data_IF_962713221648
#
_entry.id   IF_962713221648
#
_cell.length_a   1.000
_cell.length_b   1.000
_cell.length_c   1.000
_cell.angle_alpha   90.00
_cell.angle_beta   90.00
_cell.angle_gamma   90.00
#
_symmetry.space_group_name_H-M   'P 1'
#
loop_
_entity.id
_entity.type
_entity.pdbx_description
1 polymer ?
#
# COMPACT_ATOMS: atom_id res chain seq x y z
N UNK A 1 0.35 -5.56 35.72
CA UNK A 1 1.86 -4.69 36.04
C UNK A 1 1.70 -3.76 35.05
N UNK A 2 2.33 -2.41 35.32
CA UNK A 2 2.12 -1.60 34.14
C UNK A 2 3.72 -1.67 33.56
N UNK A 3 3.71 -1.38 31.68
CA UNK A 3 5.20 -1.54 31.71
C UNK A 3 5.65 -0.16 32.16
N UNK A 4 7.03 -0.14 32.55
CA UNK A 4 7.94 0.98 32.87
C UNK A 4 8.16 1.61 31.23
N UNK A 5 8.07 2.75 31.62
CA UNK A 5 8.40 3.99 30.43
C UNK A 5 9.54 3.99 29.69
N UNK A 6 9.93 3.57 29.13
CA UNK A 6 11.09 3.57 27.49
C UNK A 6 11.05 4.03 26.73
N UNK A 7 12.42 5.16 26.23
CA UNK A 7 12.94 5.33 25.68
C UNK A 7 13.34 4.44 24.21
N UNK A 8 12.43 5.01 22.56
CA UNK A 8 12.75 4.19 21.41
C UNK A 8 14.43 4.39 21.53
N UNK A 9 14.74 2.96 20.88
CA UNK A 9 15.87 2.83 20.56
C UNK A 9 16.73 3.81 19.77
N UNK A 10 17.69 4.47 19.90
CA UNK A 10 18.28 5.44 18.98
C UNK A 10 17.36 6.57 18.98
N UNK A 11 17.04 7.11 20.35
CA UNK A 11 16.14 8.38 20.84
C UNK A 11 17.05 8.78 22.21
N UNK A 12 16.89 10.17 22.93
CA UNK A 12 17.36 10.13 23.91
C UNK A 12 16.30 11.46 24.51
N UNK A 13 15.90 11.45 25.54
CA UNK A 13 16.20 12.54 26.59
C UNK A 13 17.15 13.56 26.23
N UNK A 14 16.66 15.14 26.49
CA UNK A 14 17.43 16.11 26.69
C UNK A 14 17.53 16.89 27.89
N UNK A 15 18.78 16.84 28.67
CA UNK A 15 18.19 18.01 29.94
C UNK A 15 18.52 19.64 30.13
N UNK A 16 17.26 20.18 30.68
CA UNK A 16 17.48 21.24 30.56
C UNK A 16 19.11 22.25 30.28
N UNK A 17 20.13 21.98 30.84
CA UNK A 17 21.37 22.35 30.23
C UNK A 17 21.55 22.06 28.81
N UNK A 18 21.47 20.79 28.19
CA UNK A 18 21.34 20.44 26.64
C UNK A 18 20.65 21.49 25.87
N UNK A 19 19.55 21.47 26.52
CA UNK A 19 18.40 22.51 25.55
C UNK A 19 19.49 24.04 25.36
N UNK A 20 19.26 24.64 26.89
CA UNK A 20 19.84 26.10 26.30
C UNK A 20 20.83 25.81 25.64
N UNK A 21 21.89 24.98 25.89
CA UNK A 21 23.02 25.01 24.97
C UNK A 21 23.18 24.83 23.81
N UNK A 22 22.47 24.09 23.23
CA UNK A 22 21.50 23.63 21.62
C UNK A 22 20.76 24.90 21.32
N UNK A 23 20.08 25.57 22.13
CA UNK A 23 19.38 27.06 21.80
C UNK A 23 20.36 28.31 21.26
N UNK A 24 21.42 27.96 22.28
CA UNK A 24 22.56 29.18 22.23
C UNK A 24 23.11 28.99 20.68
N UNK A 25 23.48 27.44 20.16
CA UNK A 25 24.32 27.54 19.22
C UNK A 25 23.35 28.11 18.00
N UNK A 26 21.90 27.70 18.00
CA UNK A 26 21.19 28.26 16.93
C UNK A 26 20.86 29.22 16.44
N UNK A 27 20.63 29.81 18.16
CA UNK A 27 20.45 31.87 18.09
C UNK A 27 21.80 32.37 17.38
N UNK A 28 22.66 31.95 17.39
CA UNK A 28 24.22 32.53 16.74
C UNK A 28 24.19 32.31 15.58
N UNK A 29 23.72 30.81 15.34
CA UNK A 29 24.16 30.70 13.88
C UNK A 29 22.49 31.67 12.89
N UNK A 30 21.56 31.19 13.58
CA UNK A 30 20.18 32.22 13.30
C UNK A 30 20.67 33.75 12.70
N UNK A 31 21.09 33.73 13.51
CA UNK A 31 21.39 35.39 13.57
C UNK A 31 22.96 36.34 12.75
N UNK A 32 23.98 35.49 12.55
CA UNK A 32 24.65 35.65 11.64
C UNK A 32 23.98 35.17 10.64
N UNK A 33 23.02 34.43 9.81
CA UNK A 33 22.70 34.45 8.98
C UNK A 33 21.74 35.40 8.43
N UNK A 34 20.83 35.78 9.05
CA UNK A 34 19.69 36.96 9.28
C UNK A 34 20.92 38.62 8.68
N UNK A 35 21.68 38.36 9.36
CA UNK A 35 22.64 39.58 9.07
C UNK A 35 22.83 39.99 7.57
N UNK A 36 23.06 38.77 7.01
CA UNK A 36 23.42 38.21 5.30
C UNK A 36 22.25 38.34 4.07
N UNK A 37 21.07 38.73 5.03
CA UNK A 37 19.51 38.64 4.39
C UNK A 37 19.10 37.24 3.92
N UNK A 38 19.31 36.58 5.18
CA UNK A 38 18.63 34.96 4.92
C UNK A 38 17.19 35.13 5.80
N UNK A 39 16.79 34.27 5.35
CA UNK A 39 15.53 34.18 6.08
C UNK A 39 15.28 32.49 6.36
N UNK A 40 14.64 32.70 7.64
CA UNK A 40 14.37 31.68 8.13
C UNK A 40 13.07 30.66 7.42
N UNK A 41 13.00 29.09 7.26
CA UNK A 41 11.95 28.92 6.52
C UNK A 41 11.84 27.05 7.46
N UNK A 42 10.19 26.92 7.50
CA UNK A 42 10.39 25.92 8.12
C UNK A 42 9.21 25.76 7.43
N UNK A 43 9.28 24.12 7.29
CA UNK A 43 8.76 22.50 6.45
C UNK A 43 8.74 21.49 7.17
N UNK A 44 7.21 21.22 7.22
CA UNK A 44 7.08 19.65 7.53
C UNK A 44 7.98 18.47 7.66
N UNK A 45 7.76 18.09 8.89
CA UNK A 45 8.78 16.84 8.80
C UNK A 45 8.71 15.54 8.53
N UNK A 46 7.69 15.29 7.58
CA UNK A 46 7.11 14.66 6.80
C UNK A 46 6.67 14.79 5.39
N UNK A 47 6.32 14.08 4.64
CA UNK A 47 6.40 14.76 2.94
C UNK A 47 5.36 13.28 3.16
N UNK A 48 4.52 13.41 1.37
CA UNK A 48 3.87 12.34 0.99
C UNK A 48 4.61 10.92 0.26
N UNK A 49 4.81 9.67 0.94
CA UNK A 49 5.41 8.91 0.66
C UNK A 49 5.86 9.21 -1.23
N UNK A 50 5.07 8.94 -1.82
CA UNK A 50 5.04 9.54 -3.33
C UNK A 50 5.71 10.34 -3.77
N UNK A 51 5.88 11.68 -3.05
CA UNK A 51 6.71 12.70 -3.58
C UNK A 51 8.52 12.16 -2.96
N UNK A 52 8.57 11.42 -2.04
CA UNK A 52 10.02 11.40 -1.78
C UNK A 52 10.60 9.74 -2.31
N UNK A 53 9.87 8.71 -2.51
CA UNK A 53 9.94 7.53 -3.95
C UNK A 53 10.75 7.50 -4.57
N UNK A 54 11.65 6.98 -5.05
CA UNK A 54 12.37 6.96 -6.41
C UNK A 54 13.00 8.64 -6.89
N UNK A 55 13.29 9.25 -5.31
CA UNK A 55 14.10 10.26 -6.12
C UNK A 55 15.21 9.99 -5.43
N UNK A 56 15.75 8.86 -4.87
CA UNK A 56 17.07 8.71 -4.22
C UNK A 56 17.84 7.65 -4.68
N UNK A 57 16.97 7.11 -5.78
CA UNK A 57 17.63 5.39 -5.86
C UNK A 57 16.77 4.81 -5.29
N UNK A 58 17.18 3.40 -5.14
CA UNK A 58 16.29 1.77 -4.37
C UNK A 58 17.48 2.07 -3.38
N UNK A 59 18.57 2.20 -2.55
CA UNK A 59 19.09 2.19 -1.77
C UNK A 59 18.77 3.51 -1.00
N UNK A 60 18.44 5.06 -1.53
CA UNK A 60 18.05 5.88 -0.48
C UNK A 60 16.07 5.15 0.28
N UNK A 61 15.43 4.69 -0.98
CA UNK A 61 14.53 4.62 -0.76
C UNK A 61 13.82 3.40 0.88
N UNK A 62 14.85 2.87 0.80
CA UNK A 62 15.31 1.74 1.97
C UNK A 62 15.64 2.57 3.16
N UNK A 63 16.54 3.83 2.85
CA UNK A 63 16.41 4.70 4.39
C UNK A 63 15.37 5.62 4.77
N UNK A 64 13.99 5.71 3.61
CA UNK A 64 12.82 6.48 4.47
C UNK A 64 12.24 5.87 4.73
N UNK A 65 11.65 6.38 6.56
CA UNK A 65 11.41 5.39 7.62
C UNK A 65 9.45 5.83 7.05
N UNK A 66 8.64 5.37 6.88
CA UNK A 66 7.49 5.14 6.46
C UNK A 66 6.93 5.51 7.64
N UNK A 67 5.78 6.41 7.84
CA UNK A 67 4.56 6.37 8.52
C UNK A 67 3.13 5.95 8.57
N UNK A 68 2.88 4.72 9.61
CA UNK A 68 1.84 4.39 9.11
C UNK A 68 0.78 4.75 9.57
N UNK A 69 -0.58 4.76 8.63
CA UNK A 69 -1.79 5.67 8.83
C UNK A 69 -2.42 5.32 10.30
N UNK A 70 -2.65 6.17 11.21
CA UNK A 70 -4.17 5.88 11.76
C UNK A 70 -4.94 5.04 12.27
N UNK A 71 -5.73 5.04 12.78
CA UNK A 71 -7.00 3.80 12.90
C UNK A 71 -6.76 2.47 11.61
N UNK A 72 -7.94 1.90 11.59
CA UNK A 72 -7.75 0.72 10.94
C UNK A 72 -7.77 1.08 9.35
N UNK A 73 -6.28 1.12 9.11
CA UNK A 73 -5.36 1.39 7.97
C UNK A 73 -5.56 0.26 6.82
N UNK A 74 -6.06 -0.86 7.13
CA UNK A 74 -6.41 -1.76 6.69
C UNK A 74 -7.68 -2.30 5.95
N UNK A 75 -8.42 -1.40 6.65
CA UNK A 75 -10.15 -2.20 6.05
C UNK A 75 -10.46 -1.80 4.73
N UNK A 76 -9.70 -0.57 4.68
CA UNK A 76 -9.69 0.08 2.85
C UNK A 76 -9.05 -0.95 1.83
N UNK A 77 -7.91 -1.60 2.06
CA UNK A 77 -7.49 -2.69 1.37
C UNK A 77 -8.44 -3.91 1.36
N UNK A 78 -8.79 -4.34 2.82
CA UNK A 78 -9.31 -5.95 2.39
C UNK A 78 -10.85 -5.49 2.11
N UNK A 79 -11.37 -4.19 2.16
CA UNK A 79 -12.36 -4.40 1.28
C UNK A 79 -12.70 -4.18 0.03
N UNK A 80 -11.63 -3.53 -0.65
CA UNK A 80 -11.29 -3.38 -2.13
C UNK A 80 -10.55 -5.01 -2.60
N UNK A 81 -9.65 -5.90 -2.06
CA UNK A 81 -9.45 -7.05 -2.06
C UNK A 81 -10.75 -8.10 -1.87
N UNK A 82 -11.88 -7.88 -0.59
CA UNK A 82 -13.05 -8.85 -1.07
C UNK A 82 -13.40 -8.59 -2.27
N UNK A 83 -14.06 -7.04 -2.07
CA UNK A 83 -14.76 -7.29 -3.76
C UNK A 83 -13.70 -7.53 -5.09
N UNK A 84 -12.77 -7.36 -5.16
CA UNK A 84 -11.74 -7.81 -6.52
C UNK A 84 -11.84 -9.74 -6.39
N UNK A 85 -11.88 -9.87 -5.60
CA UNK A 85 -11.88 -11.60 -5.32
C UNK A 85 -13.61 -11.49 -5.80
N UNK A 86 -14.58 -11.60 -4.88
CA UNK A 86 -15.80 -11.58 -5.38
C UNK A 86 -16.57 -11.33 -6.69
N UNK A 87 -15.85 -9.95 -7.14
CA UNK A 87 -16.10 -9.47 -8.97
C UNK A 87 -15.54 -10.89 -9.78
N UNK A 88 -14.44 -11.25 -9.43
CA UNK A 88 -13.69 -12.13 -10.35
C UNK A 88 -14.12 -13.61 -9.73
N UNK A 89 -15.02 -14.27 -9.09
CA UNK A 89 -15.41 -15.42 -8.73
C UNK A 89 -16.61 -15.17 -9.64
N UNK A 90 -17.63 -14.24 -9.66
CA UNK A 90 -18.84 -14.29 -9.85
C UNK A 90 -18.88 -13.94 -11.69
N UNK A 91 -17.83 -12.95 -12.17
CA UNK A 91 -17.02 -12.99 -13.40
C UNK A 91 -17.02 -14.55 -14.20
N UNK A 92 -16.00 -15.10 -13.44
CA UNK A 92 -16.14 -16.70 -13.59
C UNK A 92 -17.11 -17.48 -14.10
N UNK A 93 -17.98 -17.36 -12.81
CA UNK A 93 -19.24 -17.88 -13.02
C UNK A 93 -20.39 -17.53 -14.41
N UNK A 94 -20.47 -16.43 -14.78
CA UNK A 94 -21.06 -15.88 -15.70
C UNK A 94 -20.59 -16.55 -16.94
N UNK A 95 -19.00 -16.33 -17.17
CA UNK A 95 -18.43 -16.94 -18.08
C UNK A 95 -18.66 -18.35 -18.32
N UNK A 96 -18.61 -19.35 -17.20
CA UNK A 96 -19.14 -20.83 -17.54
C UNK A 96 -20.13 -21.21 -17.98
N UNK A 97 -21.32 -20.29 -17.33
CA UNK A 97 -22.38 -20.24 -17.79
C UNK A 97 -22.90 -19.64 -19.29
N UNK A 98 -21.60 -19.07 -20.19
CA UNK A 98 -22.41 -18.68 -21.48
C UNK A 98 -21.29 -19.67 -22.11
N UNK A 99 -20.44 -20.57 -21.75
CA UNK A 99 -19.23 -21.45 -22.70
C UNK A 99 -20.00 -22.85 -22.32
N UNK A 100 -21.08 -23.16 -23.28
CA UNK A 100 -21.53 -24.91 -23.04
C UNK A 100 -20.91 -26.00 -23.76
N UNK A 101 -19.44 -25.70 -23.66
CA UNK A 101 -18.35 -26.76 -24.02
C UNK A 101 -17.30 -26.74 -23.47
N UNK A 102 -16.20 -27.31 -23.31
CA UNK A 102 -14.98 -27.76 -22.74
C UNK A 102 -14.23 -26.85 -22.56
N UNK A 103 -13.90 -26.45 -21.44
CA UNK A 103 -13.18 -25.38 -20.89
C UNK A 103 -11.31 -25.73 -21.26
N UNK A 104 -11.00 -24.64 -21.58
CA UNK A 104 -9.27 -24.60 -21.98
C UNK A 104 -9.26 -23.44 -20.97
N UNK A 105 -8.40 -23.66 -20.30
CA UNK A 105 -7.67 -22.64 -19.03
C UNK A 105 -6.48 -21.80 -19.45
N UNK A 106 -6.34 -22.10 -20.65
CA UNK A 106 -5.23 -21.07 -21.61
C UNK A 106 -5.86 -20.18 -22.07
N UNK A 107 -7.26 -20.43 -22.79
CA UNK A 107 -8.17 -19.49 -23.54
C UNK A 107 -8.31 -18.59 -22.58
N UNK A 108 -8.25 -19.13 -21.39
CA UNK A 108 -9.48 -17.98 -20.42
C UNK A 108 -8.29 -17.08 -19.28
N UNK A 109 -7.12 -17.64 -19.13
CA UNK A 109 -5.95 -16.28 -18.84
C UNK A 109 -6.01 -15.15 -19.81
N UNK A 110 -6.25 -15.33 -21.07
CA UNK A 110 -5.40 -14.31 -22.18
C UNK A 110 -6.96 -13.65 -21.75
N UNK A 111 -7.96 -14.16 -22.07
CA UNK A 111 -9.68 -13.30 -22.54
C UNK A 111 -9.65 -12.84 -21.11
N UNK A 112 -9.84 -13.44 -19.96
CA UNK A 112 -10.27 -12.95 -18.83
C UNK A 112 -9.61 -12.05 -18.27
N UNK A 113 -7.43 -11.89 -18.17
CA UNK A 113 -6.98 -10.84 -17.88
C UNK A 113 -7.61 -9.41 -18.19
N UNK A 114 -7.69 -9.24 -19.39
CA UNK A 114 -7.80 -8.30 -20.69
C UNK A 114 -9.15 -7.69 -19.85
N UNK A 115 -10.10 -8.68 -20.05
CA UNK A 115 -11.71 -8.23 -19.60
C UNK A 115 -11.95 -7.70 -18.40
N UNK A 116 -11.39 -8.18 -17.33
CA UNK A 116 -11.23 -7.95 -15.72
C UNK A 116 -10.13 -6.72 -15.86
N UNK A 117 -9.04 -6.40 -16.04
CA UNK A 117 -8.06 -5.27 -16.43
C UNK A 117 -9.72 -3.78 -16.56
N UNK A 118 -9.94 -3.87 -17.82
CA UNK A 118 -10.84 -3.05 -18.61
C UNK A 118 -12.39 -3.15 -17.85
N UNK A 119 -12.63 -3.97 -16.33
CA UNK A 119 -13.91 -3.64 -16.06
C UNK A 119 -13.83 -3.04 -14.36
N UNK A 120 -12.43 -3.47 -14.25
CA UNK A 120 -11.64 -2.81 -12.78
C UNK A 120 -11.77 -1.37 -12.96
N UNK A 121 -10.71 -1.13 -14.47
CA UNK A 121 -11.00 0.36 -14.62
C UNK A 121 -12.27 0.83 -15.08
N UNK A 122 -13.34 0.26 -15.45
CA UNK A 122 -14.57 1.22 -15.64
C UNK A 122 -15.18 1.29 -14.45
N UNK A 123 -14.80 0.45 -13.18
CA UNK A 123 -15.47 0.51 -11.81
C UNK A 123 -14.88 1.25 -11.11
N UNK A 124 -13.94 1.67 -11.37
CA UNK A 124 -13.10 2.58 -10.44
C UNK A 124 -12.14 2.03 -9.28
N UNK A 125 -12.64 0.47 -9.22
CA UNK A 125 -11.72 -0.42 -8.57
C UNK A 125 -10.53 -0.49 -8.60
N UNK A 126 -9.45 0.64 -8.81
CA UNK A 126 -8.23 0.39 -8.50
C UNK A 126 -8.09 -0.20 -7.10
N UNK A 127 -7.62 -1.22 -7.02
CA UNK A 127 -7.20 -1.82 -5.57
C UNK A 127 -5.47 -0.93 -5.36
N UNK A 128 -4.62 -0.26 -5.98
CA UNK A 128 -3.87 0.56 -6.29
C UNK A 128 -4.02 1.92 -6.91
N UNK A 129 -3.68 2.69 -6.06
CA UNK A 129 -3.80 4.14 -6.32
C UNK A 129 -2.81 4.35 -7.62
N UNK A 130 -1.37 3.24 -7.52
CA UNK A 130 -0.18 3.64 -8.22
C UNK A 130 -0.09 2.28 -9.51
N UNK A 131 0.31 3.34 -10.34
CA UNK A 131 -0.05 1.94 -11.91
C UNK A 131 1.11 1.11 -12.07
N UNK A 132 1.45 1.04 -10.76
CA UNK A 132 3.16 0.56 -10.78
C UNK A 132 2.91 -1.11 -11.00
N UNK A 133 3.71 -1.78 -11.85
CA UNK A 133 4.02 -3.58 -11.89
C UNK A 133 2.70 -4.31 -10.31
N UNK A 134 2.94 -3.73 -9.84
CA UNK A 134 2.59 -4.51 -8.16
C UNK A 134 0.85 -5.17 -8.55
N UNK A 135 0.42 -4.15 -9.62
CA UNK A 135 -1.02 -4.11 -9.49
C UNK A 135 -1.06 -5.94 -10.46
N UNK A 136 -0.80 -5.72 -11.55
CA UNK A 136 -0.30 -6.92 -12.28
C UNK A 136 -0.10 -8.16 -12.09
N UNK A 137 1.11 -7.98 -10.67
CA UNK A 137 1.54 -9.12 -10.22
C UNK A 137 0.50 -9.50 -8.91
N UNK A 138 0.01 -8.40 -8.89
CA UNK A 138 -1.40 -8.98 -7.15
C UNK A 138 -2.44 -9.84 -8.21
N UNK A 139 -2.87 -9.30 -9.05
CA UNK A 139 -4.05 -9.47 -9.65
C UNK A 139 -3.62 -11.35 -10.33
N UNK A 140 -2.64 -11.32 -11.32
CA UNK A 140 -2.04 -12.87 -11.65
C UNK A 140 -1.74 -14.19 -10.11
N UNK A 141 -1.39 -13.11 -9.04
CA UNK A 141 -1.06 -14.26 -7.45
C UNK A 141 -2.77 -14.88 -7.31
N UNK A 142 -3.43 -13.74 -6.96
CA UNK A 142 -5.07 -13.72 -6.57
C UNK A 142 -5.88 -14.72 -7.54
N UNK A 143 -5.14 -14.60 -9.05
CA UNK A 143 -6.39 -15.07 -10.03
C UNK A 143 -5.86 -16.98 -10.30
N UNK A 144 -4.23 -17.05 -9.96
CA UNK A 144 -3.71 -18.22 -9.55
C UNK A 144 -4.56 -18.89 -8.64
N UNK A 145 -4.85 -18.60 -7.67
CA UNK A 145 -5.46 -19.11 -6.64
C UNK A 145 -6.50 -19.42 -6.50
N UNK A 146 -7.32 -18.66 -7.35
CA UNK A 146 -9.05 -18.19 -7.98
C UNK A 146 -9.52 -19.78 -8.71
N UNK A 147 -8.37 -19.79 -9.64
CA UNK A 147 -8.32 -21.37 -10.53
C UNK A 147 -7.93 -22.67 -10.11
N UNK A 148 -7.13 -22.49 -9.03
CA UNK A 148 -6.54 -23.81 -8.20
C UNK A 148 -7.57 -24.19 -7.32
N UNK A 149 -8.42 -22.96 -7.20
CA UNK A 149 -9.52 -23.70 -6.17
C UNK A 149 -10.70 -24.38 -7.12
N UNK A 150 -10.87 -23.61 -8.11
CA UNK A 150 -11.73 -24.10 -9.07
C UNK A 150 -12.10 -24.94 -9.54
N UNK A 151 -10.47 -25.57 -10.03
CA UNK A 151 -10.66 -27.17 -9.98
C UNK A 151 -11.45 -27.81 -9.26
N UNK A 152 -11.23 -27.61 -7.91
CA UNK A 152 -11.93 -28.88 -7.12
C UNK A 152 -13.59 -28.11 -6.67
N UNK A 153 -14.06 -27.29 -7.13
CA UNK A 153 -15.18 -26.70 -6.49
C UNK A 153 -15.98 -26.68 -7.85
N UNK A 154 -17.37 -27.25 -7.75
CA UNK A 154 -18.73 -26.74 -8.71
C UNK A 154 -19.15 -25.57 -8.68
N UNK A 155 -18.47 -24.51 -9.54
CA UNK A 155 -19.35 -23.19 -8.84
C UNK A 155 -20.61 -22.99 -9.38
N UNK A 156 -20.54 -23.85 -10.54
CA UNK A 156 -22.54 -23.51 -11.71
C UNK A 156 -23.24 -24.12 -10.22
N UNK A 157 -23.11 -24.92 -9.09
CA UNK A 157 -24.20 -25.34 -8.51
C UNK A 157 -24.21 -24.66 -7.51
N UNK A 158 -23.60 -23.67 -6.83
CA UNK A 158 -23.35 -23.12 -5.83
C UNK A 158 -24.42 -21.75 -5.64
N UNK A 159 -25.06 -21.80 -4.69
CA UNK A 159 -26.29 -20.62 -3.55
C UNK A 159 -25.21 -19.39 -3.24
N UNK A 160 -25.68 -18.14 -3.70
CA UNK A 160 -24.95 -16.84 -3.34
C UNK A 160 -23.85 -17.15 -2.00
N UNK A 161 -25.03 -17.50 -1.17
CA UNK A 161 -24.15 -17.97 0.38
C UNK A 161 -22.81 -18.52 0.36
N UNK A 162 -22.79 -19.19 -0.12
CA UNK A 162 -21.92 -20.84 -0.92
C UNK A 162 -20.62 -19.90 -1.43
N UNK A 163 -21.02 -19.18 -2.64
CA UNK A 163 -19.90 -18.29 -2.90
C UNK A 163 -19.49 -17.18 -2.40
N UNK A 164 -20.28 -16.60 -1.06
CA UNK A 164 -19.52 -15.67 -0.16
C UNK A 164 -18.27 -16.45 0.59
N UNK A 165 -18.48 -18.00 1.39
CA UNK A 165 -17.89 -18.96 2.45
C UNK A 165 -16.72 -18.64 1.17
N UNK A 166 -16.98 -19.29 -0.48
CA UNK A 166 -15.74 -19.76 -1.29
C UNK A 166 -14.70 -18.19 -1.82
N UNK A 167 -15.14 -16.90 -1.47
CA UNK A 167 -14.87 -15.41 -1.45
C UNK A 167 -13.91 -15.39 0.02
N UNK A 168 -14.67 -15.90 0.81
CA UNK A 168 -14.21 -15.63 2.16
C UNK A 168 -12.75 -16.70 2.53
N UNK A 169 -12.44 -18.09 2.02
CA UNK A 169 -11.84 -18.49 1.98
C UNK A 169 -10.46 -18.62 0.99
N UNK A 170 -10.67 -18.01 -0.20
CA UNK A 170 -9.70 -17.16 -1.26
C UNK A 170 -9.15 -15.83 -0.28
N UNK A 171 -9.86 -15.17 0.48
CA UNK A 171 -9.37 -13.59 0.76
C UNK A 171 -8.53 -14.41 2.08
N UNK A 172 -8.59 -15.18 2.93
CA UNK A 172 -7.72 -15.56 4.35
C UNK A 172 -6.65 -16.11 3.41
N UNK A 173 -6.56 -17.11 2.74
CA UNK A 173 -5.26 -18.15 1.83
C UNK A 173 -4.62 -16.84 1.25
N UNK A 174 -4.90 -15.56 0.42
CA UNK A 174 -4.16 -14.81 -0.20
C UNK A 174 -3.76 -13.77 1.16
N UNK A 175 -4.61 -13.25 1.87
CA UNK A 175 -3.83 -12.53 3.07
C UNK A 175 -2.48 -13.08 3.63
N UNK A 176 -3.23 -14.39 4.05
CA UNK A 176 -1.03 -15.07 4.70
C UNK A 176 -0.50 -14.97 3.48
N UNK A 177 -0.25 -14.74 2.07
CA UNK A 177 0.80 -14.28 0.92
C UNK A 177 0.74 -13.29 0.89
N UNK A 178 0.11 -12.50 1.33
CA UNK A 178 0.24 -10.85 0.39
C UNK A 178 1.65 -10.48 0.72
N UNK A 179 2.60 -10.00 -0.25
CA UNK A 179 3.66 -9.15 0.05
C UNK A 179 3.68 -8.16 0.58
N UNK A 180 4.34 -7.65 1.34
CA UNK A 180 4.60 -6.41 1.94
C UNK A 180 4.71 -4.88 1.12
N UNK A 181 4.56 -4.97 -0.20
CA UNK A 181 5.09 -3.91 -1.26
C UNK A 181 3.31 -3.89 -1.36
N UNK A 182 2.96 -4.48 -1.80
CA UNK A 182 1.42 -4.43 -2.15
C UNK A 182 1.10 -3.51 -0.85
N UNK A 183 0.82 -3.67 0.31
CA UNK A 183 0.65 -3.13 1.74
C UNK A 183 0.66 -1.54 1.59
N UNK A 184 2.09 -1.54 1.14
CA UNK A 184 2.65 0.12 1.52
C UNK A 184 2.20 1.53 1.23
N UNK A 185 1.87 1.16 0.53
CA UNK A 185 0.53 2.38 -0.46
C UNK A 185 -0.56 2.38 0.48
N UNK A 186 -0.82 1.94 0.98
CA UNK A 186 -2.53 1.44 2.05
C UNK A 186 -2.45 2.03 3.35
N UNK A 187 -0.90 1.61 3.37
CA UNK A 187 -0.85 1.59 4.97
C UNK A 187 0.33 2.83 5.69
N UNK A 188 0.61 3.62 4.89
CA UNK A 188 1.31 4.63 4.55
C UNK A 188 1.75 5.60 3.32
N UNK A 189 0.74 6.41 3.68
CA UNK A 189 0.84 7.62 2.94
C UNK A 189 1.74 8.70 2.92
N UNK A 190 2.16 8.41 4.34
CA UNK A 190 3.29 9.74 4.53
C UNK A 190 4.88 9.24 4.73
N UNK A 191 6.07 9.64 5.01
CA UNK A 191 7.27 9.26 5.15
C UNK A 191 8.08 10.64 5.98
N UNK A 192 8.47 10.07 6.95
CA UNK A 192 9.78 11.11 7.38
C UNK A 192 10.71 11.65 5.99
N UNK A 193 10.74 12.87 5.84
CA UNK A 193 11.56 13.37 4.75
C UNK A 193 12.82 13.11 5.06
N UNK A 194 14.11 12.50 3.96
CA UNK A 194 15.31 12.21 4.46
C UNK A 194 16.26 13.66 4.54
N UNK A 195 16.09 14.68 3.54
CA UNK A 195 16.56 15.56 3.70
C UNK A 195 15.90 16.53 3.66
N UNK A 196 16.34 18.22 3.25
CA UNK A 196 15.69 19.41 2.72
C UNK A 196 15.31 19.42 1.01
N UNK A 197 15.83 18.47 0.45
CA UNK A 197 15.70 18.56 -1.22
C UNK A 197 14.75 19.04 -1.41
N UNK A 198 13.80 17.73 -1.31
CA UNK A 198 12.37 17.62 -1.64
C UNK A 198 11.46 19.27 -1.05
N UNK A 199 11.59 19.57 -0.03
CA UNK A 199 10.57 20.71 0.68
C UNK A 199 11.40 22.10 0.22
N UNK A 200 12.32 21.88 -0.20
CA UNK A 200 12.68 23.46 -0.62
C UNK A 200 12.57 23.10 -1.82
N UNK A 201 12.91 22.25 -3.14
CA UNK A 201 11.94 22.17 -4.09
C UNK A 201 10.90 22.54 -4.40
N UNK A 202 9.83 22.36 -3.30
CA UNK A 202 8.49 22.79 -3.13
C UNK A 202 8.36 24.19 -2.69
N UNK A 203 9.27 25.05 -2.29
CA UNK A 203 8.86 26.01 -1.47
C UNK A 203 9.61 27.18 -2.38
#
# INVERSE_FOLDING_TARGET
MAQKPSIPKGTRDFSPAEVAKRNYIFSTIKTNFEKFGFQPIETPSFENSETLMGKYGEEGDRLIFKILNSGEYLSKFNDSLVDFIRFSVVYFKDFLQKKNETFDLNDYDLLYKKNLSLHLKSKNLSIFKDETISEVELLDDVFKLIIDRLNNFDLLSKSDSELDDFVKSIFADFYYRLKYKYLTGYISEKALRYDLTVPFARY
#
